data_IF_647477344833
#
_entry.id   IF_647477344833
#
_cell.length_a   1.000
_cell.length_b   1.000
_cell.length_c   1.000
_cell.angle_alpha   90.00
_cell.angle_beta   90.00
_cell.angle_gamma   90.00
#
_symmetry.space_group_name_H-M   'P 1'
#
loop_
_entity.id
_entity.type
_entity.pdbx_description
1 polymer ?
#
# COMPACT_ATOMS: atom_id res chain seq x y z
N UNK A 1 -30.35 0.12 -20.14
CA UNK A 1 -29.69 -0.58 -18.54
C UNK A 1 -28.95 -0.25 -17.99
N UNK A 2 -28.45 0.46 -17.09
CA UNK A 2 -27.18 0.47 -16.58
C UNK A 2 -26.40 -0.26 -15.61
N UNK A 3 -25.21 -0.85 -15.89
CA UNK A 3 -24.63 -1.78 -15.07
C UNK A 3 -24.01 -1.64 -13.79
N UNK A 4 -24.29 -1.51 -12.73
CA UNK A 4 -23.40 -1.48 -11.71
C UNK A 4 -22.45 -2.09 -11.75
N UNK A 5 -21.46 -1.33 -11.40
CA UNK A 5 -20.05 -1.73 -10.98
C UNK A 5 -19.89 -2.71 -10.19
N UNK A 6 -19.74 -3.94 -10.18
CA UNK A 6 -19.29 -4.67 -8.76
C UNK A 6 -18.53 -4.01 -8.37
N UNK A 7 -17.89 -3.65 -7.31
CA UNK A 7 -16.86 -3.36 -6.25
C UNK A 7 -16.07 -4.37 -6.12
N UNK A 8 -14.64 -4.53 -7.19
CA UNK A 8 -13.87 -5.23 -6.97
C UNK A 8 -13.08 -5.59 -5.35
N UNK A 9 -13.38 -6.92 -5.05
CA UNK A 9 -12.90 -7.47 -3.57
C UNK A 9 -11.39 -8.34 -3.94
N UNK A 10 -10.59 -7.91 -3.46
CA UNK A 10 -9.17 -7.85 -3.44
C UNK A 10 -8.86 -9.03 -2.25
N UNK A 11 -8.79 -10.64 -2.60
CA UNK A 11 -8.17 -11.97 -2.12
C UNK A 11 -6.63 -11.26 -1.53
N UNK A 12 -6.69 -12.30 -0.45
CA UNK A 12 -5.26 -12.48 0.18
C UNK A 12 -4.67 -13.23 -0.47
N UNK A 13 -3.14 -13.69 -0.33
CA UNK A 13 -2.72 -14.57 -0.86
C UNK A 13 -2.87 -16.12 -0.11
N UNK A 14 -2.91 -16.11 1.15
CA UNK A 14 -3.67 -17.49 1.97
C UNK A 14 -5.28 -17.59 1.12
N UNK A 15 -5.90 -17.04 1.16
CA UNK A 15 -7.47 -17.37 0.82
C UNK A 15 -7.50 -17.40 -0.85
N UNK A 16 -6.37 -17.00 -1.60
CA UNK A 16 -6.60 -17.69 -2.73
C UNK A 16 -5.20 -19.12 -2.77
N UNK A 17 -4.31 -19.46 -1.89
CA UNK A 17 -4.06 -20.84 -2.02
C UNK A 17 -5.07 -21.77 -1.03
N UNK A 18 -5.99 -21.22 -0.45
CA UNK A 18 -7.36 -22.55 -0.07
C UNK A 18 -7.72 -22.58 -1.07
N UNK A 19 -8.12 -21.93 -2.08
CA UNK A 19 -9.06 -22.13 -3.34
C UNK A 19 -8.10 -23.28 -4.31
N UNK A 20 -6.59 -22.69 -4.60
CA UNK A 20 -6.29 -24.02 -5.42
C UNK A 20 -5.65 -24.76 -4.86
N UNK A 21 -6.12 -25.07 -3.37
CA UNK A 21 -6.11 -26.68 -2.79
C UNK A 21 -7.41 -27.27 -2.90
N UNK A 22 -8.39 -26.69 -2.89
CA UNK A 22 -9.23 -27.22 -2.85
C UNK A 22 -9.46 -27.75 -4.41
N UNK A 23 -9.28 -26.52 -5.28
CA UNK A 23 -9.30 -27.11 -6.62
C UNK A 23 -8.46 -28.34 -7.02
N UNK A 24 -7.23 -28.50 -6.63
CA UNK A 24 -6.63 -29.72 -6.65
C UNK A 24 -6.77 -30.98 -6.20
N UNK A 25 -7.42 -30.64 -5.13
CA UNK A 25 -8.25 -32.31 -4.37
C UNK A 25 -8.99 -32.87 -5.11
N UNK A 26 -9.92 -32.13 -6.18
CA UNK A 26 -10.94 -32.61 -7.33
C UNK A 26 -12.20 -32.92 -6.25
N UNK A 27 -12.11 -32.08 -5.01
CA UNK A 27 -13.47 -32.28 -4.49
C UNK A 27 -14.99 -31.99 -4.97
N UNK A 28 -14.30 -30.21 -5.36
CA UNK A 28 -15.27 -29.53 -5.96
C UNK A 28 -15.19 -28.99 -7.41
N UNK A 29 -16.80 -28.71 -8.41
CA UNK A 29 -16.73 -28.17 -9.57
C UNK A 29 -16.54 -26.72 -9.49
N UNK A 30 -16.08 -26.16 -10.35
CA UNK A 30 -15.51 -24.31 -10.62
C UNK A 30 -16.32 -23.69 -10.36
N UNK A 31 -17.86 -24.68 -10.55
CA UNK A 31 -19.17 -23.55 -9.73
C UNK A 31 -19.40 -23.68 -8.63
N UNK A 32 -19.12 -24.99 -7.73
CA UNK A 32 -19.02 -24.82 -6.42
C UNK A 32 -18.39 -24.68 -5.55
N UNK A 33 -16.60 -24.54 -5.96
CA UNK A 33 -15.70 -23.92 -5.91
C UNK A 33 -15.79 -22.39 -5.77
N UNK A 34 -16.47 -21.49 -6.82
CA UNK A 34 -16.96 -20.63 -6.76
C UNK A 34 -17.89 -19.58 -5.50
N UNK A 35 -19.16 -20.63 -5.21
CA UNK A 35 -19.99 -20.59 -4.18
C UNK A 35 -19.37 -20.43 -3.10
N UNK A 36 -18.67 -21.51 -2.21
CA UNK A 36 -18.01 -21.95 -1.44
C UNK A 36 -16.92 -20.98 -0.74
N UNK A 37 -16.26 -20.20 -1.59
CA UNK A 37 -15.08 -19.11 -1.32
C UNK A 37 -15.79 -18.06 -1.77
N UNK A 38 -17.23 -17.96 -2.09
CA UNK A 38 -17.90 -16.40 -2.02
C UNK A 38 -17.26 -15.58 -3.38
N UNK A 39 -16.21 -16.81 -4.45
CA UNK A 39 -15.52 -15.60 -5.61
C UNK A 39 -16.65 -15.53 -6.63
N UNK A 40 -16.53 -14.45 -7.70
CA UNK A 40 -16.90 -14.79 -8.97
C UNK A 40 -16.01 -15.57 -9.38
N UNK A 41 -17.07 -16.63 -10.89
CA UNK A 41 -16.42 -17.10 -11.66
C UNK A 41 -15.33 -16.71 -12.51
N UNK A 42 -15.18 -15.20 -13.11
CA UNK A 42 -14.13 -14.89 -13.75
C UNK A 42 -12.66 -14.65 -12.83
N UNK A 43 -13.20 -14.14 -11.41
CA UNK A 43 -12.17 -14.28 -10.46
C UNK A 43 -11.16 -15.86 -10.57
N UNK A 44 -12.28 -16.74 -10.15
CA UNK A 44 -11.10 -18.24 -9.88
C UNK A 44 -10.81 -18.15 -11.33
N UNK A 45 -11.34 -18.15 -12.38
CA UNK A 45 -10.73 -18.79 -13.66
C UNK A 45 -9.11 -18.02 -13.54
N UNK A 46 -8.74 -16.89 -13.26
CA UNK A 46 -7.83 -15.96 -13.19
C UNK A 46 -7.13 -16.33 -12.04
N UNK A 47 -7.25 -16.42 -10.90
CA UNK A 47 -6.67 -17.31 -9.82
C UNK A 47 -5.91 -18.58 -10.46
N UNK A 48 -6.99 -19.65 -10.93
CA UNK A 48 -6.45 -20.77 -11.53
C UNK A 48 -5.77 -20.72 -12.63
N UNK A 49 -5.33 -19.27 -13.40
CA UNK A 49 -4.58 -19.16 -14.31
C UNK A 49 -3.08 -18.38 -13.67
N UNK A 50 -3.19 -17.98 -12.94
CA UNK A 50 -2.08 -17.45 -12.32
C UNK A 50 -1.47 -18.55 -11.04
N UNK A 51 -2.01 -19.69 -11.34
CA UNK A 51 -1.53 -20.83 -9.91
C UNK A 51 -0.04 -20.65 -9.47
N UNK A 52 0.73 -21.14 -10.56
CA UNK A 52 2.12 -21.37 -10.41
C UNK A 52 2.93 -20.09 -9.50
N UNK A 53 2.54 -18.89 -10.53
CA UNK A 53 3.19 -17.52 -9.38
C UNK A 53 2.29 -17.46 -8.21
N UNK A 54 1.32 -17.79 -7.69
CA UNK A 54 0.90 -17.58 -6.68
C UNK A 54 1.42 -18.77 -5.71
N UNK A 55 2.03 -19.78 -6.01
CA UNK A 55 3.07 -20.88 -5.31
C UNK A 55 4.47 -20.61 -5.08
N UNK A 56 4.79 -20.17 -6.04
CA UNK A 56 6.21 -19.42 -6.03
C UNK A 56 6.18 -18.34 -4.93
N UNK A 57 5.38 -17.62 -5.16
CA UNK A 57 5.27 -16.39 -4.28
C UNK A 57 4.64 -17.05 -2.87
N UNK A 58 4.27 -18.26 -2.15
CA UNK A 58 3.59 -18.58 -1.14
C UNK A 58 5.25 -19.61 -0.62
N UNK A 59 6.03 -20.20 -1.61
CA UNK A 59 6.84 -20.91 -1.65
C UNK A 59 8.12 -20.15 -0.45
N UNK A 60 8.58 -19.01 -1.61
CA UNK A 60 9.72 -18.37 -1.35
C UNK A 60 9.57 -17.28 -0.06
N UNK A 61 8.34 -17.38 0.65
CA UNK A 61 7.86 -16.94 1.91
C UNK A 61 8.52 -15.14 1.84
N UNK A 62 7.88 -15.07 0.41
CA UNK A 62 8.70 -13.43 -0.16
C UNK A 62 7.61 -12.54 0.42
N UNK A 63 6.37 -13.22 0.63
CA UNK A 63 5.10 -12.23 0.78
C UNK A 63 4.57 -12.72 2.29
N UNK A 64 4.24 -11.93 3.15
CA UNK A 64 3.46 -12.24 4.14
C UNK A 64 1.94 -12.95 3.64
N UNK A 65 1.35 -13.79 4.66
CA UNK A 65 0.36 -14.46 4.08
C UNK A 65 -1.11 -13.32 4.03
N UNK A 66 -1.56 -12.02 4.58
CA UNK A 66 -2.02 -11.67 4.21
C UNK A 66 -2.02 -10.55 3.24
N UNK A 67 -0.90 -10.68 2.28
CA UNK A 67 -0.62 -9.53 1.07
C UNK A 67 -1.40 -9.93 0.36
N UNK A 68 -2.34 -8.94 -0.55
CA UNK A 68 -3.50 -9.39 -1.41
C UNK A 68 -3.37 -9.24 -2.86
N UNK A 69 -1.32 -8.28 -2.70
CA UNK A 69 -1.00 -7.78 -4.35
C UNK A 69 0.70 -8.44 -4.26
N UNK A 70 1.19 -9.08 -5.20
CA UNK A 70 2.28 -9.08 -5.39
C UNK A 70 3.48 -8.25 -6.44
N UNK A 71 3.09 -7.35 -6.03
CA UNK A 71 3.77 -6.13 -6.50
C UNK A 71 5.25 -5.83 -5.81
N UNK A 72 5.72 -5.88 -6.70
CA UNK A 72 8.06 -5.30 -6.11
C UNK A 72 8.25 -4.29 -6.15
N UNK A 73 9.28 -3.85 -5.30
CA UNK A 73 9.71 -2.60 -5.54
C UNK A 73 11.12 -2.22 -6.28
N UNK A 74 11.14 -1.45 -6.73
CA UNK A 74 12.50 -1.42 -7.92
C UNK A 74 14.19 -1.50 -7.52
N UNK A 75 14.11 -2.00 -6.40
CA UNK A 75 15.36 -2.14 -5.63
C UNK A 75 15.21 -3.66 -4.61
N UNK A 76 14.95 -4.64 -5.38
CA UNK A 76 15.26 -6.01 -4.67
C UNK A 76 15.97 -6.01 -3.23
N UNK A 77 17.35 -5.73 -3.42
CA UNK A 77 18.43 -5.75 -2.59
C UNK A 77 18.02 -4.70 -1.29
N UNK A 78 17.12 -3.56 -1.45
CA UNK A 78 16.80 -2.90 -0.01
C UNK A 78 15.82 -3.81 0.79
N UNK A 79 15.02 -4.15 -0.52
CA UNK A 79 13.96 -5.30 0.66
C UNK A 79 14.55 -6.20 1.40
N UNK A 80 15.65 -6.56 1.28
CA UNK A 80 16.25 -7.67 1.47
C UNK A 80 17.00 -6.93 3.23
N UNK A 81 17.70 -6.14 3.42
CA UNK A 81 17.74 -5.68 4.75
C UNK A 81 16.77 -4.64 5.12
N UNK A 82 15.67 -5.17 5.95
CA UNK A 82 14.73 -4.68 6.92
C UNK A 82 15.42 -3.43 7.04
N UNK A 83 15.12 -2.46 7.12
CA UNK A 83 15.30 -0.63 8.09
C UNK A 83 15.21 -1.37 9.48
N UNK A 84 16.25 -0.89 9.81
CA UNK A 84 16.30 -1.84 11.43
C UNK A 84 15.45 -1.59 12.52
N UNK A 85 14.62 -2.45 12.97
CA UNK A 85 13.67 -2.55 14.21
C UNK A 85 14.38 -0.78 14.94
N UNK A 86 14.65 -0.43 15.12
CA UNK A 86 15.46 1.39 15.77
C UNK A 86 14.50 2.03 14.75
N UNK A 87 15.25 1.99 13.47
CA UNK A 87 15.09 3.07 12.85
C UNK A 87 12.77 3.49 12.50
N UNK A 88 12.30 2.32 12.51
CA UNK A 88 11.01 2.19 12.44
C UNK A 88 10.65 2.72 13.80
N UNK A 89 11.14 1.93 14.89
CA UNK A 89 10.45 2.83 16.27
C UNK A 89 10.84 4.37 16.35
N UNK A 90 12.12 4.58 16.08
CA UNK A 90 12.19 6.49 16.17
C UNK A 90 12.05 7.30 15.03
N UNK A 91 10.61 6.81 14.00
CA UNK A 91 9.72 7.22 13.25
C UNK A 91 8.71 7.38 13.46
N UNK A 92 8.11 5.84 14.22
CA UNK A 92 6.69 5.83 15.30
C UNK A 92 6.69 6.94 16.25
N UNK A 93 7.81 7.27 16.77
CA UNK A 93 8.00 7.87 18.45
C UNK A 93 8.28 9.15 17.52
N UNK A 94 8.35 9.92 16.59
CA UNK A 94 8.52 11.04 15.91
C UNK A 94 7.07 11.72 15.46
N UNK A 95 6.32 10.59 14.92
CA UNK A 95 4.58 10.61 14.86
C UNK A 95 3.77 10.80 16.20
N UNK A 96 4.19 10.12 17.38
CA UNK A 96 3.58 10.36 18.57
C UNK A 96 3.81 11.71 18.90
N UNK A 97 4.82 11.93 19.29
CA UNK A 97 5.52 13.15 19.61
C UNK A 97 4.51 14.11 18.62
N UNK A 98 4.05 14.28 17.54
CA UNK A 98 2.70 15.22 16.89
C UNK A 98 2.02 14.94 17.51
N UNK A 99 1.19 14.29 18.16
CA UNK A 99 0.02 13.52 18.59
C UNK A 99 -0.50 14.17 20.53
N UNK A 100 0.63 15.18 20.61
CA UNK A 100 0.65 16.23 21.61
C UNK A 100 -1.12 17.10 21.92
N UNK A 101 -2.03 16.45 22.44
CA UNK A 101 -3.05 17.32 22.96
C UNK A 101 -2.94 18.72 22.03
N UNK A 102 -4.07 19.40 21.59
CA UNK A 102 -3.86 20.74 21.05
C UNK A 102 -3.99 21.34 22.43
N UNK A 103 -3.59 22.74 22.44
CA UNK A 103 -3.18 23.22 23.53
C UNK A 103 -4.33 24.01 24.39
N UNK A 104 -5.08 23.78 25.66
CA UNK A 104 -6.27 24.12 26.00
C UNK A 104 -6.51 25.44 25.70
N UNK A 105 -7.24 25.33 25.21
CA UNK A 105 -7.42 27.22 24.72
C UNK A 105 -8.38 27.76 25.90
N UNK A 106 -7.48 28.48 26.66
CA UNK A 106 -7.96 29.26 27.62
C UNK A 106 -9.00 30.18 27.21
N UNK A 107 -10.13 29.61 27.79
CA UNK A 107 -11.56 30.43 27.27
C UNK A 107 -11.29 31.43 28.64
N UNK A 108 -11.06 32.86 28.11
CA UNK A 108 -11.11 33.71 28.30
C UNK A 108 -11.86 35.16 27.32
N UNK A 109 -12.64 35.53 28.14
CA UNK A 109 -14.05 36.31 27.20
C UNK A 109 -13.82 37.50 26.60
N UNK A 110 -14.55 37.56 25.12
CA UNK A 110 -15.35 38.78 24.81
C UNK A 110 -14.40 39.95 24.64
N UNK A 111 -14.35 41.00 23.34
CA UNK A 111 -15.20 40.89 22.03
C UNK A 111 -14.20 41.49 20.91
N UNK A 112 -15.68 41.08 20.30
CA UNK A 112 -15.56 42.12 18.56
C UNK A 112 -14.88 42.70 18.33
N UNK A 113 -14.32 42.44 16.57
CA UNK A 113 -12.88 43.99 16.59
C UNK A 113 -13.40 43.21 14.49
N UNK A 114 -13.92 43.61 14.04
CA UNK A 114 -14.55 43.49 12.63
C UNK A 114 -13.31 43.65 11.64
N UNK A 115 -12.70 42.89 10.50
CA UNK A 115 -11.82 43.25 9.28
C UNK A 115 -10.13 43.47 9.81
N UNK A 116 -9.73 41.96 9.39
CA UNK A 116 -8.36 42.28 8.43
C UNK A 116 -8.10 41.24 7.82
N UNK A 117 -8.38 41.19 5.97
CA UNK A 117 -7.26 40.39 6.03
C UNK A 117 -5.96 40.59 5.62
N UNK A 118 -5.38 39.74 6.38
CA UNK A 118 -4.21 39.94 6.98
C UNK A 118 -3.15 38.72 5.58
N UNK A 119 -2.61 39.19 5.05
CA UNK A 119 -1.50 38.80 3.66
C UNK A 119 -0.76 36.96 4.53
N UNK A 120 -0.84 36.21 3.61
CA UNK A 120 -0.16 35.31 3.43
C UNK A 120 1.36 35.71 3.30
N UNK A 121 2.79 35.51 4.27
CA UNK A 121 3.96 35.21 3.53
C UNK A 121 4.06 34.07 2.54
N UNK A 122 4.27 35.19 1.00
CA UNK A 122 5.15 33.80 0.07
C UNK A 122 6.04 34.43 0.45
N UNK A 123 6.46 33.08 1.18
CA UNK A 123 8.06 32.33 0.79
C UNK A 123 8.66 32.50 -0.45
N UNK A 124 9.96 33.05 -0.62
CA UNK A 124 10.40 32.60 -2.40
C UNK A 124 11.13 31.30 -2.80
N UNK A 125 10.52 30.36 -3.47
CA UNK A 125 11.27 28.99 -4.18
C UNK A 125 12.70 29.43 -4.28
N UNK A 126 13.71 29.05 -3.66
CA UNK A 126 15.04 28.95 -4.18
C UNK A 126 15.15 28.06 -4.66
N UNK A 127 14.54 27.81 -6.25
CA UNK A 127 15.69 26.70 -6.71
C UNK A 127 17.07 26.75 -7.18
N UNK A 128 17.71 25.55 -6.67
CA UNK A 128 19.18 25.28 -6.77
C UNK A 128 19.61 25.26 -8.52
N UNK A 129 19.59 26.17 -9.08
CA UNK A 129 20.16 26.24 -10.68
C UNK A 129 21.33 25.35 -10.96
N UNK A 130 21.50 24.72 -11.96
CA UNK A 130 22.09 23.85 -12.38
C UNK A 130 23.71 24.25 -12.54
N UNK A 131 24.77 23.37 -11.96
CA UNK A 131 26.52 23.11 -12.15
C UNK A 131 26.43 21.78 -13.28
N UNK A 132 26.66 21.81 -14.38
CA UNK A 132 27.04 20.67 -15.35
C UNK A 132 29.00 20.62 -15.49
N UNK A 133 29.08 19.90 -14.97
CA UNK A 133 30.47 19.00 -15.22
C UNK A 133 30.55 17.84 -14.69
N UNK A 134 31.36 16.59 -16.33
CA UNK A 134 31.93 16.80 -17.40
C UNK A 134 31.76 15.78 -18.26
N UNK A 135 31.50 15.24 -19.10
CA UNK A 135 32.12 14.31 -20.12
C UNK A 135 33.57 14.27 -20.33
N UNK A 136 34.58 13.33 -19.80
CA UNK A 136 35.78 12.64 -20.12
C UNK A 136 35.72 11.10 -20.92
N UNK A 137 35.18 11.25 -21.65
CA UNK A 137 35.61 10.62 -22.57
C UNK A 137 37.45 10.54 -22.63
N UNK A 138 37.86 8.97 -22.42
CA UNK A 138 39.31 8.54 -23.28
C UNK A 138 39.73 7.36 -23.87
N UNK A 139 40.57 7.44 -24.51
CA UNK A 139 40.50 7.11 -25.84
C UNK A 139 40.97 5.60 -25.65
#
# INVERSE_FOLDING_TARGET
MATQKRAHHALTLEKKMDIILDFESGSYSKTALAAKHGVPKSSLTRILHDKDKLRDAFETSRFGPQRKRLRHGDHEELEKYPVSKEQQQKFMDRRTAHSGSPPPVSAGGAPVGSNALGMLPTSPVTSPSVAALGSTTST
#
